data_IF_887158916140
#
_entry.id   IF_887158916140
#
_cell.length_a   1.000
_cell.length_b   1.000
_cell.length_c   1.000
_cell.angle_alpha   90.00
_cell.angle_beta   90.00
_cell.angle_gamma   90.00
#
_symmetry.space_group_name_H-M   'P 1'
#
loop_
_entity.id
_entity.type
_entity.pdbx_description
1 polymer ?
#
# COMPACT_ATOMS: atom_id res chain seq x y z
N UNK A 1 14.01 -8.03 -4.90
CA UNK A 1 14.48 -6.69 -5.37
C UNK A 1 13.17 -6.03 -5.29
N UNK A 2 12.61 -4.70 -4.81
CA UNK A 2 11.67 -4.41 -5.06
C UNK A 2 12.12 -2.79 -5.48
N UNK A 3 11.59 -2.32 -6.79
CA UNK A 3 11.67 -0.52 -6.99
C UNK A 3 10.65 -0.13 -6.96
N UNK A 4 10.53 0.76 -6.54
CA UNK A 4 9.68 2.04 -5.87
C UNK A 4 10.05 3.44 -7.12
N UNK A 5 8.83 4.29 -7.83
CA UNK A 5 9.07 5.12 -8.24
C UNK A 5 7.94 6.32 -7.32
N UNK A 6 8.58 7.14 -6.54
CA UNK A 6 8.24 8.18 -6.13
C UNK A 6 8.73 9.74 -6.01
N UNK A 7 7.90 10.68 -6.52
CA UNK A 7 8.25 11.97 -7.05
C UNK A 7 9.33 11.74 -7.94
N UNK A 8 9.20 10.70 -8.91
CA UNK A 8 10.69 11.08 -10.01
C UNK A 8 11.61 10.29 -9.45
N UNK A 9 11.94 9.90 -8.86
CA UNK A 9 12.80 9.29 -8.08
C UNK A 9 12.98 7.64 -7.94
N UNK A 10 13.75 7.19 -8.10
CA UNK A 10 13.83 5.93 -7.92
C UNK A 10 14.51 5.33 -6.80
N UNK A 11 13.55 4.52 -6.08
CA UNK A 11 14.21 3.92 -5.13
C UNK A 11 14.25 2.50 -5.12
N UNK A 12 15.14 1.70 -4.20
CA UNK A 12 15.29 0.39 -4.07
C UNK A 12 15.84 -0.41 -3.44
N UNK A 13 15.31 -1.45 -2.27
CA UNK A 13 15.66 -2.51 -1.54
C UNK A 13 16.29 -3.30 -2.23
N UNK A 14 17.86 -3.06 -1.73
CA UNK A 14 18.61 -4.34 -1.72
C UNK A 14 18.95 -5.10 -1.39
N UNK A 15 19.52 -6.76 -1.92
CA UNK A 15 19.06 -8.00 -1.09
C UNK A 15 19.88 -8.31 0.33
N UNK A 16 20.50 -7.08 1.26
CA UNK A 16 20.82 -7.12 2.41
C UNK A 16 19.48 -6.33 3.03
N UNK A 17 18.78 -5.75 2.62
CA UNK A 17 17.48 -5.25 2.63
C UNK A 17 17.47 -3.51 3.29
N UNK A 18 18.50 -3.22 3.24
CA UNK A 18 19.16 -1.71 3.30
C UNK A 18 18.15 -1.07 1.90
N UNK A 19 17.69 0.30 2.39
CA UNK A 19 17.13 0.92 1.13
C UNK A 19 17.36 2.24 0.59
N UNK A 20 18.11 2.85 -0.93
CA UNK A 20 18.41 3.21 -1.68
C UNK A 20 17.95 3.83 -2.44
N UNK A 21 18.24 5.19 -2.99
CA UNK A 21 17.55 5.83 -3.95
C UNK A 21 18.78 6.16 -5.01
N UNK A 22 17.76 6.23 -6.13
CA UNK A 22 19.22 6.37 -6.94
C UNK A 22 18.94 7.51 -7.86
N UNK A 23 20.23 8.50 -8.11
CA UNK A 23 20.00 9.72 -8.89
C UNK A 23 20.10 9.67 -10.05
N UNK A 24 20.33 8.46 -10.80
CA UNK A 24 20.60 8.38 -12.59
C UNK A 24 21.87 8.35 -12.69
N UNK A 25 22.93 7.98 -11.43
CA UNK A 25 24.04 7.64 -11.69
C UNK A 25 24.87 6.62 -10.86
N UNK A 26 24.22 6.73 -9.63
CA UNK A 26 24.85 6.38 -8.33
C UNK A 26 23.59 5.76 -7.38
N UNK A 27 23.90 5.28 -6.80
CA UNK A 27 22.89 4.60 -5.64
C UNK A 27 23.86 5.20 -3.99
N UNK A 28 22.40 5.58 -3.84
CA UNK A 28 22.26 6.83 -2.24
C UNK A 28 21.72 5.98 -0.97
N UNK A 29 22.46 5.34 0.17
CA UNK A 29 21.60 4.71 0.62
C UNK A 29 20.70 5.62 1.84
N UNK A 30 19.51 5.41 1.65
CA UNK A 30 18.55 6.16 2.56
C UNK A 30 18.31 5.64 3.78
N UNK A 31 18.18 4.43 3.89
CA UNK A 31 17.61 3.53 5.12
C UNK A 31 18.46 2.03 5.24
N UNK A 32 18.49 2.00 6.65
CA UNK A 32 19.52 0.43 6.89
C UNK A 32 18.39 -0.05 7.72
N UNK A 33 18.19 -1.76 6.73
CA UNK A 33 16.96 -2.38 7.22
C UNK A 33 16.86 -2.31 8.90
N UNK A 34 17.45 -2.36 9.29
CA UNK A 34 17.49 -2.22 11.08
C UNK A 34 16.53 -1.19 11.50
N UNK A 35 16.46 -0.07 10.72
CA UNK A 35 15.30 1.07 10.64
C UNK A 35 13.61 0.78 10.72
N UNK A 36 13.64 -0.43 9.99
CA UNK A 36 12.38 -0.85 9.64
C UNK A 36 11.92 -2.33 10.46
N UNK A 37 12.67 -2.45 11.47
CA UNK A 37 12.33 -3.98 12.26
C UNK A 37 13.10 -5.39 11.62
N UNK A 38 13.83 -4.76 10.73
CA UNK A 38 14.46 -6.10 9.58
C UNK A 38 13.13 -6.51 8.38
N UNK A 39 12.25 -6.14 8.55
CA UNK A 39 10.49 -6.64 7.49
C UNK A 39 11.29 -6.16 6.23
N UNK A 40 9.90 -6.59 5.21
CA UNK A 40 10.36 -6.36 3.99
C UNK A 40 9.86 -4.90 3.07
N UNK A 41 10.15 -4.00 2.46
CA UNK A 41 9.45 -2.79 2.06
C UNK A 41 8.75 -3.48 0.98
N UNK A 42 7.45 -3.30 0.84
CA UNK A 42 6.11 -3.71 -0.24
C UNK A 42 6.09 -2.56 -1.31
N UNK A 43 5.68 -1.49 -0.47
CA UNK A 43 5.69 -0.29 -1.29
C UNK A 43 6.09 1.06 -0.73
N UNK A 44 6.33 2.06 -1.45
CA UNK A 44 6.80 3.38 -1.02
C UNK A 44 6.01 4.81 -1.44
N UNK A 45 4.90 5.87 -1.04
CA UNK A 45 3.82 6.19 -1.54
C UNK A 45 4.27 7.66 -0.97
N UNK A 46 4.17 9.06 -1.78
CA UNK A 46 4.02 10.55 -1.27
C UNK A 46 2.92 10.80 -0.35
N UNK A 47 3.06 11.34 0.32
CA UNK A 47 2.23 11.58 1.69
C UNK A 47 1.96 13.44 1.70
N UNK A 48 2.05 14.26 1.17
CA UNK A 48 1.64 15.64 1.32
C UNK A 48 3.73 16.00 1.25
N UNK A 49 4.46 16.17 2.13
CA UNK A 49 6.03 16.46 2.01
C UNK A 49 7.16 14.70 2.61
N UNK A 50 6.17 14.34 2.45
CA UNK A 50 6.67 12.69 3.34
C UNK A 50 6.90 11.89 2.50
N UNK A 51 7.25 10.71 2.60
CA UNK A 51 7.26 9.40 2.04
C UNK A 51 6.66 8.59 2.85
N UNK A 52 5.92 7.64 3.05
CA UNK A 52 5.17 6.84 3.84
C UNK A 52 6.41 5.39 2.87
N UNK A 53 6.56 4.59 3.89
CA UNK A 53 6.86 2.96 3.59
C UNK A 53 6.50 2.36 4.26
N UNK A 54 5.37 1.64 3.43
CA UNK A 54 4.54 0.23 3.73
C UNK A 54 5.73 -0.86 3.98
N UNK A 55 5.45 -1.91 5.72
CA UNK A 55 6.33 -2.71 5.22
C UNK A 55 5.30 -4.18 5.26
N UNK A 56 5.98 -5.07 5.13
CA UNK A 56 5.10 -6.47 5.00
C UNK A 56 4.06 -6.62 5.91
N UNK A 57 4.93 -6.37 7.17
CA UNK A 57 4.47 -7.47 8.88
C UNK A 57 4.60 -5.74 10.06
N UNK A 58 5.54 -5.21 9.84
CA UNK A 58 5.92 -3.81 10.84
C UNK A 58 5.14 -2.51 10.75
N UNK A 59 4.36 -2.22 9.75
CA UNK A 59 3.26 -1.13 9.69
C UNK A 59 3.99 -0.58 8.68
N UNK A 60 3.30 0.84 9.32
CA UNK A 60 3.97 2.01 8.45
C UNK A 60 4.88 2.84 8.91
N UNK A 61 6.41 3.42 8.26
CA UNK A 61 7.16 4.37 8.68
C UNK A 61 6.86 5.38 7.54
N UNK A 62 7.71 6.91 8.38
CA UNK A 62 7.36 7.74 7.32
C UNK A 62 9.19 8.42 7.51
N UNK A 63 9.27 9.11 5.88
CA UNK A 63 10.43 9.69 5.87
C UNK A 63 10.12 10.80 5.47
N UNK A 64 10.93 12.02 6.13
CA UNK A 64 10.80 13.46 6.06
C UNK A 64 12.35 13.90 6.54
N UNK A 65 12.79 14.82 5.69
CA UNK A 65 14.02 15.45 5.49
C UNK A 65 15.59 14.26 6.18
N UNK A 66 14.79 13.22 5.69
CA UNK A 66 16.60 12.10 6.11
C UNK A 66 15.90 11.36 7.41
N UNK A 67 15.45 11.56 8.37
CA UNK A 67 14.24 11.73 9.87
C UNK A 67 13.54 10.31 9.16
N UNK A 68 13.36 9.50 10.17
CA UNK A 68 13.08 7.89 10.53
C UNK A 68 12.09 7.94 11.37
N UNK A 69 10.80 7.77 11.74
CA UNK A 69 10.18 7.77 12.50
C UNK A 69 8.54 6.39 12.08
N UNK A 70 8.14 5.66 12.98
CA UNK A 70 7.25 4.71 12.60
C UNK A 70 6.02 5.97 12.52
N UNK A 71 4.62 5.50 11.87
CA UNK A 71 4.03 5.95 11.00
C UNK A 71 2.82 5.20 12.01
N UNK A 72 2.51 5.93 13.16
CA UNK A 72 1.17 4.98 13.77
C UNK A 72 0.02 5.42 13.15
N UNK A 73 -1.00 4.13 13.43
CA UNK A 73 -2.13 4.22 12.69
C UNK A 73 -2.99 3.31 13.58
N UNK A 74 -4.69 3.23 13.62
CA UNK A 74 -5.42 2.76 14.04
C UNK A 74 -5.35 1.43 13.88
N UNK A 75 -4.83 1.09 12.84
CA UNK A 75 -4.81 -0.84 12.06
C UNK A 75 -3.11 -1.18 12.70
N UNK A 76 -1.98 -0.98 13.12
CA UNK A 76 -0.86 -1.22 13.39
C UNK A 76 -0.97 -2.99 14.09
N UNK A 77 -1.81 -2.80 14.66
CA UNK A 77 -1.99 -4.49 15.22
C UNK A 77 -2.15 -5.37 13.97
N UNK A 78 -3.17 -5.01 12.94
CA UNK A 78 -3.39 -5.38 12.21
C UNK A 78 -2.62 -5.69 10.86
N UNK A 79 -2.09 -4.61 10.69
CA UNK A 79 -0.77 -4.59 9.75
C UNK A 79 0.58 -5.48 10.04
N UNK A 80 0.73 -5.78 11.70
CA UNK A 80 1.68 -6.85 12.10
C UNK A 80 0.78 -8.31 11.57
N UNK A 81 -0.13 -8.71 12.07
CA UNK A 81 -0.81 -9.98 11.65
C UNK A 81 -1.54 -10.43 10.21
N UNK A 82 -1.74 -9.56 9.60
CA UNK A 82 -2.44 -9.86 8.52
C UNK A 82 -1.41 -9.36 6.87
N UNK A 83 -0.65 -9.41 7.75
CA UNK A 83 0.56 -9.00 6.29
C UNK A 83 0.00 -8.27 5.11
N UNK A 84 0.61 -6.96 5.14
CA UNK A 84 0.08 -6.02 4.00
C UNK A 84 0.83 -6.31 2.98
N UNK A 85 0.33 -6.34 1.80
CA UNK A 85 1.21 -6.75 0.39
C UNK A 85 0.62 -5.44 -0.85
N UNK A 86 -0.16 -4.90 -0.63
CA UNK A 86 0.04 -3.28 -1.82
C UNK A 86 -0.56 -1.94 -0.42
N UNK A 87 0.20 -0.95 -1.31
CA UNK A 87 -0.21 0.24 -0.61
C UNK A 87 -0.60 1.40 -1.50
N UNK A 88 -1.59 1.96 -1.81
CA UNK A 88 -1.13 3.62 -2.47
C UNK A 88 -2.06 4.78 -1.08
N UNK A 89 -1.73 5.81 -1.89
CA UNK A 89 -2.21 6.86 -1.45
C UNK A 89 -2.82 7.90 -2.49
N UNK A 90 -4.31 7.80 -2.22
CA UNK A 90 -4.84 8.78 -3.53
C UNK A 90 -4.55 10.28 -3.39
N UNK A 91 -4.82 11.32 -4.49
CA UNK A 91 -4.86 12.24 -4.77
C UNK A 91 -5.66 13.14 -3.67
N UNK A 92 -6.61 12.91 -2.82
CA UNK A 92 -7.01 13.54 -1.67
C UNK A 92 -6.80 12.52 -0.12
N UNK A 93 -4.93 12.62 -0.35
CA UNK A 93 -4.54 12.01 0.70
C UNK A 93 -4.80 10.93 1.15
N UNK A 94 -5.96 10.20 0.70
CA UNK A 94 -6.17 8.89 1.93
C UNK A 94 -5.16 7.64 1.95
N UNK A 95 -5.02 7.14 2.57
CA UNK A 95 -3.89 5.99 2.61
C UNK A 95 -4.67 4.93 2.56
N UNK A 96 -5.15 3.98 1.58
CA UNK A 96 -5.24 2.38 1.46
C UNK A 96 -4.53 1.30 1.39
N UNK A 97 -4.41 0.66 1.88
CA UNK A 97 -3.48 -0.86 2.43
C UNK A 97 -4.57 -1.89 1.97
N UNK A 98 -3.75 -2.82 1.31
CA UNK A 98 -4.70 -4.14 0.65
C UNK A 98 -3.30 -5.56 1.27
N UNK A 99 -4.35 -6.17 2.33
CA UNK A 99 -3.82 -7.40 3.15
C UNK A 99 -3.62 -8.49 2.11
N UNK A 100 -3.07 -9.56 2.60
CA UNK A 100 -3.09 -10.83 2.69
C UNK A 100 -4.37 -11.56 3.03
N UNK A 101 -4.68 -11.36 4.45
CA UNK A 101 -5.98 -12.07 5.02
C UNK A 101 -6.76 -11.82 5.20
N UNK A 102 -6.68 -10.00 5.58
CA UNK A 102 -8.27 -9.33 5.89
C UNK A 102 -8.84 -8.00 4.64
N UNK A 103 -8.11 -8.50 3.73
CA UNK A 103 -9.14 -7.02 2.72
C UNK A 103 -8.44 -5.91 2.42
N UNK A 104 -8.86 -5.26 2.52
CA UNK A 104 -8.18 -3.53 2.03
C UNK A 104 -9.01 -2.84 3.25
N UNK A 105 -7.86 -1.95 3.80
CA UNK A 105 -8.18 -0.79 5.10
C UNK A 105 -8.16 0.95 3.97
N UNK A 106 -8.72 1.47 4.51
CA UNK A 106 -8.34 3.14 4.28
C UNK A 106 -8.36 3.62 5.50
N UNK A 107 -7.15 4.42 5.53
CA UNK A 107 -7.04 5.56 6.62
C UNK A 107 -6.68 7.15 6.43
N UNK A 108 -7.23 7.91 6.65
CA UNK A 108 -6.99 9.37 6.50
C UNK A 108 -5.35 9.58 6.50
N UNK A 109 -4.83 10.95 6.64
CA UNK A 109 -3.59 11.06 6.21
C UNK A 109 -2.83 11.17 7.31
N UNK A 110 -3.60 10.68 8.90
CA UNK A 110 -2.94 11.35 10.07
C UNK A 110 -3.08 9.39 10.53
N UNK A 111 -3.61 8.68 10.05
CA UNK A 111 -3.64 7.29 10.39
C UNK A 111 -4.26 6.86 10.81
N UNK A 112 -5.84 7.46 10.99
CA UNK A 112 -7.65 7.08 11.50
C UNK A 112 -7.86 6.37 10.47
N UNK A 113 -8.38 5.02 10.85
CA UNK A 113 -9.45 4.01 9.89
C UNK A 113 -10.67 5.11 9.90
N UNK A 114 -10.86 4.94 8.06
CA UNK A 114 -12.13 5.37 7.23
C UNK A 114 -13.27 4.04 7.33
N UNK A 115 -12.43 3.35 7.20
CA UNK A 115 -13.36 2.14 6.48
C UNK A 115 -12.79 0.75 6.25
N UNK A 116 -12.87 -0.01 6.13
CA UNK A 116 -12.20 -1.75 6.31
C UNK A 116 -13.20 -2.56 5.05
N UNK A 117 -12.52 -3.55 4.15
CA UNK A 117 -13.79 -3.98 3.09
C UNK A 117 -12.96 -5.22 3.36
N UNK A 118 -14.01 -6.37 3.66
CA UNK A 118 -13.68 -8.13 3.63
C UNK A 118 -14.59 -9.02 2.79
N UNK A 119 -14.27 -9.92 3.10
CA UNK A 119 -15.20 -11.03 2.58
C UNK A 119 -16.36 -11.22 3.17
N UNK A 120 -16.30 -10.60 4.95
CA UNK A 120 -17.74 -10.58 5.54
C UNK A 120 -18.91 -9.24 5.19
N UNK A 121 -18.31 -8.40 4.92
CA UNK A 121 -18.90 -6.83 4.10
C UNK A 121 -18.60 -6.42 2.84
N UNK A 122 -17.96 -7.47 1.87
CA UNK A 122 -18.37 -8.12 0.61
C UNK A 122 -17.30 -7.86 -0.31
N UNK A 123 -16.00 -7.65 -0.41
CA UNK A 123 -15.28 -8.50 -0.86
C UNK A 123 -15.10 -9.75 -1.55
N UNK A 124 -14.92 -9.97 -2.69
CA UNK A 124 -15.25 -11.42 -2.89
C UNK A 124 -13.88 -12.33 -2.42
N UNK A 125 -12.78 -11.54 -2.18
CA UNK A 125 -11.63 -12.29 -1.36
C UNK A 125 -10.91 -11.54 -0.46
N UNK A 126 -10.11 -12.01 0.53
CA UNK A 126 -9.05 -10.98 1.62
C UNK A 126 -8.24 -10.77 0.71
N UNK A 127 -7.69 -11.64 -0.42
CA UNK A 127 -6.07 -11.37 -0.53
C UNK A 127 -6.23 -10.56 -1.47
N UNK A 128 -5.67 -9.11 -1.51
CA UNK A 128 -5.18 -8.43 -2.42
C UNK A 128 -3.61 -8.32 -3.02
N UNK A 129 -4.32 -8.39 -4.27
CA UNK A 129 -3.09 -8.62 -4.82
C UNK A 129 -2.12 -7.52 -5.72
N UNK A 130 -3.28 -6.31 -5.86
CA UNK A 130 -2.72 -4.97 -6.17
C UNK A 130 -3.39 -3.82 -5.97
N UNK A 131 -3.67 -2.95 -6.34
CA UNK A 131 -4.51 -1.65 -5.66
C UNK A 131 -3.89 -0.31 -6.43
N UNK A 132 -4.83 0.31 -7.17
CA UNK A 132 -4.58 1.27 -8.30
C UNK A 132 -6.17 2.52 -8.02
N UNK A 133 -5.33 3.79 -8.18
CA UNK A 133 -6.58 4.27 -7.84
C UNK A 133 -6.82 5.49 -9.75
N UNK A 134 -7.75 5.41 -10.09
CA UNK A 134 -8.31 5.56 -11.17
C UNK A 134 -8.46 7.73 -11.10
N UNK A 135 -8.89 8.28 -12.60
CA UNK A 135 -8.71 9.63 -12.35
C UNK A 135 -9.74 10.04 -11.56
N UNK A 136 -11.06 9.71 -11.19
CA UNK A 136 -11.80 10.05 -10.38
C UNK A 136 -11.69 9.49 -8.85
N UNK A 137 -10.87 8.95 -8.68
CA UNK A 137 -10.54 8.67 -7.03
C UNK A 137 -11.21 7.76 -6.66
N UNK A 138 -11.62 6.57 -7.88
CA UNK A 138 -12.00 5.43 -7.24
C UNK A 138 -10.92 4.21 -7.15
N UNK A 139 -11.34 3.37 -6.36
CA UNK A 139 -10.22 2.32 -6.01
C UNK A 139 -10.48 1.39 -6.71
N UNK A 140 -8.97 0.57 -7.57
CA UNK A 140 -9.51 -0.58 -7.84
C UNK A 140 -8.45 -1.48 -7.44
N UNK A 141 -9.03 -2.50 -6.99
CA UNK A 141 -7.96 -3.29 -6.20
C UNK A 141 -8.58 -5.29 -7.14
N UNK A 142 -7.24 -5.54 -7.44
CA UNK A 142 -7.35 -7.10 -7.85
C UNK A 142 -7.05 -7.73 -6.88
N UNK A 143 -8.00 -8.90 -6.30
CA UNK A 143 -7.89 -9.95 -5.87
C UNK A 143 -7.22 -11.41 -6.42
N UNK A 144 -7.14 -12.52 -5.35
CA UNK A 144 -6.97 -13.67 -5.69
C UNK A 144 -8.02 -14.20 -6.49
N UNK A 145 -9.59 -13.87 -6.01
CA UNK A 145 -10.35 -13.82 -7.19
C UNK A 145 -10.87 -12.74 -7.71
N UNK A 146 -11.19 -12.48 -8.50
CA UNK A 146 -11.37 -11.32 -9.48
C UNK A 146 -11.04 -10.04 -8.76
N UNK A 147 -12.08 -9.19 -9.14
CA UNK A 147 -11.37 -7.61 -9.42
C UNK A 147 -12.24 -6.46 -8.47
N UNK A 148 -12.37 -5.74 -7.41
CA UNK A 148 -13.69 -4.75 -6.90
C UNK A 148 -13.13 -3.30 -6.88
N UNK A 149 -13.91 -2.62 -7.23
CA UNK A 149 -14.43 -1.44 -7.13
C UNK A 149 -15.32 -0.56 -6.60
N UNK A 150 -14.29 0.29 -5.77
CA UNK A 150 -14.86 0.66 -4.38
C UNK A 150 -14.93 2.46 -5.13
N UNK A 151 -16.06 2.94 -5.02
CA UNK A 151 -16.19 4.22 -5.13
C UNK A 151 -16.02 5.07 -4.03
N UNK A 152 -15.13 5.94 -3.81
CA UNK A 152 -14.66 6.62 -2.59
C UNK A 152 -16.12 7.78 -2.67
N UNK A 153 -16.70 8.37 -3.24
CA UNK A 153 -17.62 9.31 -3.34
C UNK A 153 -19.07 9.02 -2.58
N UNK A 154 -19.49 7.62 -3.12
CA UNK A 154 -20.75 7.11 -3.05
C UNK A 154 -20.36 5.74 -2.45
N UNK A 155 -21.75 4.84 -2.43
CA UNK A 155 -22.18 3.57 -2.10
C UNK A 155 -21.26 2.56 -2.54
N UNK A 156 -20.21 1.33 -1.77
CA UNK A 156 -19.61 0.36 -2.33
C UNK A 156 -20.63 -0.25 -3.62
N UNK A 157 -19.70 -0.32 -4.07
CA UNK A 157 -20.15 -1.21 -5.55
C UNK A 157 -18.51 -2.55 -5.78
N UNK A 158 -19.28 -3.79 -6.04
CA UNK A 158 -18.17 -4.84 -6.08
C UNK A 158 -18.73 -5.07 -7.59
N UNK A 159 -17.74 -4.93 -8.86
CA UNK A 159 -17.79 -5.80 -9.91
C UNK A 159 -17.31 -6.69 -9.97
N UNK A 160 -17.86 -7.90 -10.38
CA UNK A 160 -17.73 -9.17 -10.59
C UNK A 160 -17.95 -9.18 -11.97
N UNK A 161 -16.78 -9.37 -12.65
CA UNK A 161 -16.88 -9.66 -14.46
C UNK A 161 -17.58 -11.06 -14.11
N UNK A 162 -18.36 -11.02 -14.74
CA UNK A 162 -19.23 -12.72 -15.27
C UNK A 162 -18.02 -13.25 -16.29
N UNK A 163 -17.30 -13.92 -15.73
CA UNK A 163 -16.06 -14.75 -16.44
C UNK A 163 -16.64 -15.40 -17.50
N UNK A 164 -17.75 -15.29 -18.10
CA UNK A 164 -18.30 -16.67 -18.60
C UNK A 164 -17.98 -16.54 -20.95
N UNK A 165 -17.20 -14.93 -20.96
CA UNK A 165 -16.76 -15.27 -22.22
C UNK A 165 -15.61 -14.89 -22.73
N UNK A 166 -14.51 -15.42 -21.86
CA UNK A 166 -13.33 -15.99 -21.82
C UNK A 166 -13.66 -17.43 -22.73
N UNK A 167 -13.96 -17.64 -23.75
CA UNK A 167 -13.65 -18.58 -24.61
C UNK A 167 -12.07 -18.24 -25.53
N UNK A 168 -11.19 -19.32 -25.28
CA UNK A 168 -9.92 -19.10 -26.05
C UNK A 168 -10.41 -19.47 -27.60
#
# INVERSE_FOLDING_TARGET
LYFHVVDNKIFAQAINGDYYQFDGKQYTLKVKRANYDNDSIIEAQKLGDKILLFTENKGIYSVKDGEWQKFHTDIDSQLHSERANRAIVTPDSTIVVGTIFNGIYALNSEGHLLWHYNVENGLLNNSVLHLSCDRDGNIWAALDNGVALIHTSTSFCIFVPECNDMQV
#
